data_IF_483003065645
#
_entry.id   IF_483003065645
#
_cell.length_a   1.000
_cell.length_b   1.000
_cell.length_c   1.000
_cell.angle_alpha   90.00
_cell.angle_beta   90.00
_cell.angle_gamma   90.00
#
_symmetry.space_group_name_H-M   'P 1'
#
loop_
_entity.id
_entity.type
_entity.pdbx_description
1 polymer ?
#
# COMPACT_ATOMS: atom_id res chain seq x y z
N UNK A 1 18.46 -12.02 -32.84
CA UNK A 1 19.33 -12.06 -34.14
C UNK A 1 18.84 -11.36 -35.13
N UNK A 2 18.66 -10.22 -35.58
CA UNK A 2 17.41 -9.66 -36.40
C UNK A 2 18.10 -10.29 -38.00
N UNK A 3 16.74 -10.16 -38.83
CA UNK A 3 16.66 -10.90 -40.09
C UNK A 3 17.88 -10.05 -41.19
N UNK A 4 18.47 -10.20 -41.28
CA UNK A 4 18.63 -9.90 -42.15
C UNK A 4 18.01 -9.26 -43.86
N UNK A 5 16.81 -7.98 -43.88
CA UNK A 5 16.31 -8.14 -45.00
C UNK A 5 16.86 -7.00 -45.68
N UNK A 6 16.55 -8.70 -47.22
CA UNK A 6 17.08 -7.28 -48.63
C UNK A 6 16.94 -6.24 -48.31
N UNK A 7 17.99 -5.09 -48.50
CA UNK A 7 17.56 -4.07 -48.58
C UNK A 7 17.27 -2.91 -50.26
N UNK A 8 17.31 -3.86 -50.80
CA UNK A 8 16.59 -3.53 -51.74
C UNK A 8 16.04 -4.54 -52.67
N UNK A 9 14.60 -4.65 -52.51
CA UNK A 9 13.62 -5.73 -52.74
C UNK A 9 13.74 -5.53 -54.16
N UNK A 10 13.29 -6.53 -55.10
CA UNK A 10 12.98 -6.71 -56.47
C UNK A 10 11.76 -7.58 -56.51
N UNK A 11 10.84 -6.76 -57.15
CA UNK A 11 9.55 -6.97 -57.30
C UNK A 11 9.62 -7.89 -58.78
N UNK A 12 8.36 -8.97 -58.43
CA UNK A 12 7.94 -10.10 -59.36
C UNK A 12 6.72 -10.28 -60.01
N UNK A 13 6.55 -10.13 -61.12
CA UNK A 13 5.15 -10.46 -61.29
C UNK A 13 4.41 -11.71 -60.90
N UNK A 14 2.81 -11.91 -61.36
CA UNK A 14 2.11 -12.88 -61.06
C UNK A 14 2.78 -14.18 -61.27
N UNK A 15 3.36 -13.92 -62.73
CA UNK A 15 4.04 -15.68 -63.35
C UNK A 15 5.49 -16.07 -62.51
N UNK A 16 5.93 -15.14 -61.71
CA UNK A 16 7.53 -15.09 -61.28
C UNK A 16 8.63 -14.73 -61.79
N UNK A 17 8.32 -13.96 -63.30
CA UNK A 17 9.28 -13.41 -63.94
C UNK A 17 9.68 -12.00 -63.17
N UNK A 18 10.87 -11.13 -63.37
CA UNK A 18 11.15 -9.41 -62.56
C UNK A 18 9.66 -8.90 -63.52
N UNK A 19 9.41 -8.23 -62.72
CA UNK A 19 8.40 -6.58 -62.50
C UNK A 19 9.51 -5.71 -63.24
N UNK A 20 10.40 -6.06 -64.68
CA UNK A 20 11.25 -5.30 -65.25
C UNK A 20 10.14 -3.88 -65.99
N UNK A 21 10.82 -2.74 -65.86
CA UNK A 21 9.96 -1.25 -65.88
C UNK A 21 8.44 -1.17 -65.72
N UNK A 22 8.04 -1.91 -64.18
CA UNK A 22 6.79 -1.85 -64.18
C UNK A 22 6.43 -0.29 -63.46
N UNK A 23 5.42 -0.30 -62.99
CA UNK A 23 5.11 1.14 -62.11
C UNK A 23 4.29 0.77 -60.97
N UNK A 24 4.84 1.40 -59.90
CA UNK A 24 4.17 1.53 -58.51
C UNK A 24 3.69 2.81 -58.31
N UNK A 25 2.09 2.84 -57.90
CA UNK A 25 1.21 3.58 -58.21
C UNK A 25 0.88 4.10 -56.20
N UNK A 26 1.51 5.24 -55.80
CA UNK A 26 1.29 5.55 -54.27
C UNK A 26 -0.08 6.44 -53.95
N UNK A 27 -1.14 6.00 -53.82
CA UNK A 27 -2.91 6.33 -53.92
C UNK A 27 -3.12 7.15 -52.30
N UNK A 28 -4.07 7.81 -52.42
CA UNK A 28 -4.53 8.12 -51.28
C UNK A 28 -5.48 6.99 -50.97
N UNK A 29 -5.17 6.32 -49.65
CA UNK A 29 -5.83 5.89 -48.62
C UNK A 29 -7.33 5.52 -49.09
N UNK A 30 -7.94 4.19 -49.43
CA UNK A 30 -9.41 3.72 -50.07
C UNK A 30 -9.71 3.53 -51.19
N UNK A 31 -8.46 4.92 -52.01
CA UNK A 31 -9.18 4.88 -53.78
C UNK A 31 -8.09 4.08 -54.45
N UNK A 32 -9.03 3.31 -55.62
CA UNK A 32 -8.48 2.50 -56.29
C UNK A 32 -7.88 3.66 -58.07
N UNK A 33 -8.62 4.99 -57.80
CA UNK A 33 -8.58 5.51 -59.29
C UNK A 33 -6.53 5.87 -59.31
N UNK A 34 -6.29 5.82 -60.39
CA UNK A 34 -4.42 6.22 -60.42
C UNK A 34 -4.26 7.43 -60.63
N UNK A 35 -5.22 8.41 -60.50
CA UNK A 35 -4.87 9.72 -60.80
C UNK A 35 -4.92 10.31 -59.33
N UNK A 36 -5.19 9.42 -58.20
CA UNK A 36 -5.42 9.76 -57.04
C UNK A 36 -4.01 10.14 -56.33
N UNK A 37 -3.23 10.05 -56.55
CA UNK A 37 -2.09 10.09 -56.34
C UNK A 37 -1.24 10.98 -54.90
N UNK A 38 -0.75 10.21 -53.81
CA UNK A 38 -0.33 11.23 -52.88
C UNK A 38 0.96 11.33 -52.76
N UNK A 39 1.20 12.71 -52.18
CA UNK A 39 3.07 13.09 -52.61
C UNK A 39 3.99 11.56 -51.74
N UNK A 40 5.02 11.11 -52.27
CA UNK A 40 6.20 10.78 -52.00
C UNK A 40 7.07 11.50 -52.35
N UNK A 41 8.63 10.84 -51.21
CA UNK A 41 9.83 11.61 -51.34
C UNK A 41 11.19 11.01 -51.67
N UNK A 42 11.89 11.18 -52.01
CA UNK A 42 13.28 10.66 -52.18
C UNK A 42 13.88 10.58 -50.90
N UNK A 43 13.78 11.77 -50.25
CA UNK A 43 14.77 11.74 -48.74
C UNK A 43 13.32 11.62 -47.71
N UNK A 44 14.33 11.37 -46.51
CA UNK A 44 13.54 10.84 -44.97
C UNK A 44 12.78 12.42 -44.79
N UNK A 45 13.26 13.64 -45.15
CA UNK A 45 13.30 14.85 -44.54
C UNK A 45 11.84 14.79 -45.15
N UNK A 46 11.12 14.78 -46.25
CA UNK A 46 10.28 15.15 -47.13
C UNK A 46 10.83 16.40 -47.85
N UNK A 47 11.93 16.39 -48.17
CA UNK A 47 12.55 17.84 -48.99
C UNK A 47 12.68 17.36 -50.71
N UNK A 48 12.95 16.36 -51.15
CA UNK A 48 13.03 16.26 -52.70
C UNK A 48 11.38 15.14 -52.83
N UNK A 49 10.71 15.95 -53.39
CA UNK A 49 9.34 15.04 -53.57
C UNK A 49 9.42 14.23 -54.96
N UNK A 50 9.53 12.78 -55.16
CA UNK A 50 9.36 11.88 -56.48
C UNK A 50 8.31 12.04 -56.81
N UNK A 51 8.72 11.64 -58.51
CA UNK A 51 7.85 11.25 -59.26
C UNK A 51 6.50 9.97 -58.96
N UNK A 52 5.07 10.10 -58.93
CA UNK A 52 4.50 9.06 -58.36
C UNK A 52 3.50 8.85 -60.10
N UNK A 53 3.43 7.77 -60.62
CA UNK A 53 4.20 6.10 -60.48
C UNK A 53 5.66 6.28 -60.18
N UNK A 54 6.33 5.47 -59.29
CA UNK A 54 7.72 5.40 -59.57
C UNK A 54 7.99 4.17 -60.08
N UNK A 55 8.92 4.40 -61.28
CA UNK A 55 9.06 3.33 -62.19
C UNK A 55 10.24 2.82 -61.40
N UNK A 56 9.97 1.56 -61.80
CA UNK A 56 11.11 0.13 -61.72
C UNK A 56 11.63 0.18 -62.98
N UNK A 57 13.31 -0.14 -62.16
CA UNK A 57 14.67 -0.44 -62.84
C UNK A 57 14.13 -1.74 -63.90
N UNK A 58 14.88 -2.15 -64.90
CA UNK A 58 14.84 -3.11 -65.44
C UNK A 58 15.48 -4.33 -64.86
N UNK A 59 16.05 -4.57 -63.67
CA UNK A 59 15.69 -5.44 -62.28
C UNK A 59 14.37 -5.44 -61.51
N UNK A 60 13.43 -4.45 -61.52
CA UNK A 60 12.46 -4.80 -60.88
C UNK A 60 12.62 -4.56 -59.41
N UNK A 61 13.86 -3.37 -59.49
CA UNK A 61 14.16 -2.65 -58.36
C UNK A 61 13.25 -1.29 -58.57
N UNK A 62 12.90 -0.90 -57.17
CA UNK A 62 12.14 0.54 -56.77
C UNK A 62 13.35 1.05 -56.02
N UNK A 63 13.30 2.67 -57.00
CA UNK A 63 14.22 3.38 -56.13
C UNK A 63 13.56 3.95 -54.14
N UNK A 64 14.32 4.50 -53.73
CA UNK A 64 13.87 5.24 -52.07
C UNK A 64 12.48 5.70 -52.41
N UNK A 65 11.33 5.62 -51.39
CA UNK A 65 10.44 6.17 -51.78
C UNK A 65 10.01 6.18 -50.04
N UNK A 66 9.99 7.40 -49.71
CA UNK A 66 9.19 7.81 -48.06
C UNK A 66 8.09 8.70 -48.46
N UNK A 67 7.11 8.57 -47.45
CA UNK A 67 5.84 9.55 -47.38
C UNK A 67 5.22 9.43 -46.15
N UNK A 68 3.97 9.85 -45.90
CA UNK A 68 3.58 10.54 -44.33
C UNK A 68 2.73 9.51 -44.41
N UNK A 69 1.85 8.85 -43.50
CA UNK A 69 0.89 8.12 -43.22
C UNK A 69 0.44 7.11 -43.89
N UNK A 70 -1.11 6.61 -44.21
CA UNK A 70 -1.46 5.58 -44.85
C UNK A 70 -1.75 5.60 -46.59
N UNK A 71 -1.35 4.95 -47.10
CA UNK A 71 -1.53 4.73 -48.83
C UNK A 71 -2.17 3.97 -48.77
N UNK A 72 -2.38 3.80 -50.82
CA UNK A 72 -2.92 2.51 -51.56
C UNK A 72 -2.27 2.45 -52.46
N UNK A 73 -1.02 1.11 -52.39
CA UNK A 73 0.30 0.83 -53.15
C UNK A 73 -0.57 -0.11 -54.27
N UNK A 74 -0.35 0.06 -55.70
CA UNK A 74 -0.28 -0.66 -56.30
C UNK A 74 0.93 -0.78 -57.58
N UNK A 75 1.20 -2.57 -57.62
CA UNK A 75 2.13 -2.55 -58.80
C UNK A 75 1.12 -2.80 -60.15
N UNK A 76 2.02 -2.08 -60.83
CA UNK A 76 2.03 -2.62 -62.32
C UNK A 76 2.97 -3.16 -63.10
N UNK A 77 2.87 -4.18 -64.36
CA UNK A 77 4.14 -4.66 -65.53
C UNK A 77 4.23 -3.40 -65.88
N UNK A 78 5.70 -3.57 -66.92
CA UNK A 78 5.17 -2.48 -68.50
C UNK A 78 4.18 -2.26 -69.83
N UNK A 79 3.76 -3.41 -69.09
CA UNK A 79 2.50 -3.65 -70.14
C UNK A 79 1.01 -3.19 -69.45
N UNK A 80 0.99 -2.43 -68.01
CA UNK A 80 0.20 -1.66 -67.41
C UNK A 80 -0.71 -2.62 -66.88
N UNK A 81 -0.63 -4.26 -67.06
CA UNK A 81 -0.81 -5.25 -66.08
C UNK A 81 -0.88 -4.66 -64.82
N UNK A 82 -2.22 -4.84 -63.88
CA UNK A 82 -1.93 -5.01 -62.29
C UNK A 82 -1.47 -6.41 -61.71
N UNK A 83 -0.44 -6.45 -61.09
CA UNK A 83 -0.03 -7.79 -60.10
C UNK A 83 -0.51 -7.98 -59.13
N UNK A 84 -0.74 -6.54 -58.37
CA UNK A 84 -1.29 -6.22 -56.66
C UNK A 84 -1.61 -5.24 -56.33
N UNK A 85 -2.61 -5.11 -55.00
CA UNK A 85 -2.63 -4.24 -54.31
C UNK A 85 -2.40 -4.46 -52.99
N UNK A 86 -2.23 -3.12 -52.37
CA UNK A 86 -1.54 -3.13 -50.55
C UNK A 86 -1.71 -1.70 -49.95
N UNK A 87 -2.33 -1.89 -48.75
CA UNK A 87 -2.37 -0.44 -47.84
C UNK A 87 -1.03 -0.46 -47.27
N UNK A 88 -0.62 0.46 -47.26
CA UNK A 88 1.04 0.84 -46.24
C UNK A 88 0.83 1.77 -45.61
N UNK A 89 0.93 1.48 -44.55
CA UNK A 89 1.12 2.79 -43.78
C UNK A 89 2.78 3.25 -43.34
N UNK A 90 2.87 4.43 -43.37
CA UNK A 90 4.44 5.25 -43.25
C UNK A 90 4.28 5.94 -41.85
N UNK A 91 3.63 6.15 -41.21
CA UNK A 91 3.70 6.24 -39.87
C UNK A 91 3.08 5.26 -38.81
N UNK A 92 3.19 4.21 -38.79
CA UNK A 92 3.47 2.87 -38.24
C UNK A 92 4.46 3.16 -37.01
N UNK A 93 4.21 4.13 -36.30
CA UNK A 93 4.53 3.68 -34.83
C UNK A 93 4.66 2.34 -33.93
N UNK A 94 5.55 1.75 -34.14
CA UNK A 94 5.92 0.45 -33.17
C UNK A 94 5.64 0.84 -31.59
N UNK A 95 4.26 0.95 -31.21
CA UNK A 95 3.71 0.71 -30.15
C UNK A 95 5.15 -0.16 -28.84
N UNK A 96 5.65 -0.41 -27.86
CA UNK A 96 6.78 -1.26 -27.71
C UNK A 96 5.98 -2.79 -27.29
N UNK A 97 4.56 -2.31 -26.69
CA UNK A 97 4.11 -3.55 -27.22
C UNK A 97 2.58 -2.81 -27.52
N UNK A 98 1.66 -4.01 -28.20
CA UNK A 98 0.73 -3.78 -29.38
C UNK A 98 -0.34 -4.21 -28.70
N UNK A 99 -1.82 -3.55 -29.19
CA UNK A 99 -3.29 -3.62 -28.89
C UNK A 99 -3.32 -5.34 -28.86
N UNK A 100 -4.55 -5.37 -28.13
CA UNK A 100 -4.18 -7.17 -27.64
C UNK A 100 -5.13 -7.54 -29.17
N UNK A 101 -5.36 -8.65 -30.22
CA UNK A 101 -5.66 -8.92 -31.14
C UNK A 101 -6.06 -10.32 -31.02
N UNK A 102 -7.14 -10.78 -31.47
CA UNK A 102 -7.92 -12.04 -31.27
C UNK A 102 -6.99 -13.01 -32.35
N UNK A 103 -6.56 -12.56 -33.37
CA UNK A 103 -5.82 -13.20 -34.26
C UNK A 103 -4.48 -13.79 -34.27
N UNK A 104 -3.54 -13.16 -33.37
CA UNK A 104 -3.10 -13.12 -32.09
C UNK A 104 -2.56 -14.58 -31.93
N UNK A 105 -1.37 -15.44 -31.37
CA UNK A 105 -0.81 -16.49 -30.86
C UNK A 105 -0.21 -15.55 -30.24
N UNK A 106 -0.86 -15.29 -28.60
CA UNK A 106 0.87 -14.86 -27.27
C UNK A 106 1.24 -16.05 -27.20
N UNK A 107 2.46 -16.31 -26.82
CA UNK A 107 3.51 -17.16 -25.86
C UNK A 107 3.13 -16.88 -24.49
N UNK A 108 3.76 -17.38 -23.57
CA UNK A 108 4.32 -17.25 -22.01
C UNK A 108 5.00 -16.10 -21.65
N UNK A 109 4.52 -15.08 -21.41
CA UNK A 109 5.21 -13.63 -20.71
C UNK A 109 4.90 -12.52 -22.00
N UNK A 110 4.51 -12.94 -23.16
CA UNK A 110 3.86 -12.00 -24.39
C UNK A 110 3.05 -10.69 -23.77
N UNK A 111 3.56 -9.46 -23.20
CA UNK A 111 2.74 -8.16 -23.05
C UNK A 111 2.26 -7.59 -24.33
N UNK A 112 0.72 -7.69 -24.14
CA UNK A 112 -0.35 -6.79 -25.05
C UNK A 112 -1.28 -5.66 -24.07
N UNK A 113 -1.70 -4.68 -25.19
CA UNK A 113 -2.54 -3.53 -24.01
C UNK A 113 -3.89 -4.48 -24.57
N UNK A 114 -4.52 -4.35 -23.43
CA UNK A 114 -6.16 -4.31 -23.65
C UNK A 114 -6.80 -3.04 -23.91
N UNK A 115 -8.07 -2.88 -24.48
CA UNK A 115 -9.43 -2.14 -24.69
C UNK A 115 -9.41 -0.98 -23.85
N UNK A 116 -9.07 -1.44 -22.57
CA UNK A 116 -8.93 -0.78 -21.06
C UNK A 116 -7.75 0.18 -21.00
N UNK A 117 -7.05 0.39 -21.82
CA UNK A 117 -5.42 0.69 -22.19
C UNK A 117 -5.18 0.54 -20.98
N UNK A 118 -4.77 -0.53 -20.70
CA UNK A 118 -4.09 -1.33 -19.18
C UNK A 118 -3.36 -2.46 -20.03
N UNK A 119 -1.84 -2.65 -19.37
CA UNK A 119 -1.04 -4.05 -19.93
C UNK A 119 -1.25 -5.41 -19.32
N UNK A 120 -1.08 -6.07 -19.81
CA UNK A 120 -1.07 -7.64 -19.53
C UNK A 120 -0.29 -8.48 -20.21
N UNK A 121 0.16 -9.39 -19.25
CA UNK A 121 1.01 -10.20 -19.51
C UNK A 121 0.51 -11.32 -19.57
N UNK A 122 0.92 -12.27 -20.53
CA UNK A 122 -0.01 -13.52 -21.03
C UNK A 122 1.01 -14.87 -20.00
N UNK A 123 -0.10 -15.70 -19.14
CA UNK A 123 0.17 -16.71 -18.15
C UNK A 123 0.89 -18.19 -18.67
N UNK A 124 0.24 -18.70 -20.05
CA UNK A 124 -0.20 -19.90 -20.81
C UNK A 124 0.45 -19.20 -22.33
N UNK A 125 1.13 -20.64 -22.94
CA UNK A 125 1.91 -20.17 -24.28
C UNK A 125 0.69 -20.79 -25.13
N UNK A 126 0.64 -20.41 -26.16
CA UNK A 126 -0.59 -20.70 -27.25
C UNK A 126 -1.73 -20.00 -26.72
N UNK A 127 -1.66 -18.68 -26.24
CA UNK A 127 -2.96 -17.80 -25.77
C UNK A 127 -3.39 -17.29 -27.11
N UNK A 128 -5.07 -17.91 -27.43
CA UNK A 128 -5.19 -17.01 -28.82
C UNK A 128 -6.65 -17.10 -28.59
N UNK A 129 -7.38 -15.88 -28.94
CA UNK A 129 -8.39 -15.53 -28.42
C UNK A 129 -9.29 -15.27 -27.60
N UNK A 130 -8.29 -15.18 -26.51
CA UNK A 130 -8.63 -14.93 -24.86
C UNK A 130 -8.24 -13.06 -24.78
N UNK A 131 -9.68 -12.86 -24.51
CA UNK A 131 -9.32 -11.11 -23.95
C UNK A 131 -9.18 -11.32 -23.20
N UNK A 132 -8.16 -10.15 -22.80
CA UNK A 132 -7.31 -10.14 -21.64
C UNK A 132 -8.35 -9.22 -20.62
N UNK A 133 -9.42 -8.21 -21.28
CA UNK A 133 -10.08 -7.18 -20.36
C UNK A 133 -11.75 -8.43 -20.04
N UNK A 134 -11.20 -9.46 -20.36
CA UNK A 134 -12.93 -10.23 -20.18
C UNK A 134 -12.52 -11.00 -18.75
N UNK A 135 -12.70 -11.18 -18.16
CA UNK A 135 -12.88 -11.68 -16.70
C UNK A 135 -13.08 -13.51 -16.71
N UNK A 136 -13.62 -13.74 -17.71
CA UNK A 136 -13.51 -15.36 -18.12
C UNK A 136 -12.12 -15.79 -18.69
N UNK A 137 -11.36 -15.14 -19.39
CA UNK A 137 -9.58 -15.03 -19.50
C UNK A 137 -9.12 -14.25 -18.39
N UNK A 138 -9.03 -14.32 -16.96
CA UNK A 138 -8.46 -14.14 -16.04
C UNK A 138 -7.44 -14.99 -15.70
N UNK A 139 -7.42 -16.08 -16.05
CA UNK A 139 -6.53 -17.32 -16.22
C UNK A 139 -5.26 -17.50 -17.04
N UNK A 140 -6.03 -16.88 -17.91
CA UNK A 140 -4.88 -16.56 -19.29
C UNK A 140 -3.73 -15.23 -18.99
N UNK A 141 -4.33 -14.40 -18.49
CA UNK A 141 -3.57 -13.08 -18.40
C UNK A 141 -3.20 -12.60 -17.09
N UNK A 142 -2.33 -11.81 -16.59
CA UNK A 142 -2.52 -10.96 -15.49
C UNK A 142 -2.29 -9.42 -15.83
N UNK A 143 -2.57 -8.54 -15.23
CA UNK A 143 -2.35 -6.70 -15.35
C UNK A 143 -0.90 -6.89 -15.09
N UNK A 144 -0.65 -5.94 -15.50
CA UNK A 144 0.76 -5.57 -15.15
C UNK A 144 0.49 -4.13 -14.47
N UNK A 145 0.95 -4.00 -13.60
CA UNK A 145 1.25 -2.34 -12.89
C UNK A 145 2.39 -1.86 -13.25
N UNK A 146 2.23 -0.71 -13.83
CA UNK A 146 3.76 -0.12 -13.91
C UNK A 146 4.34 1.27 -13.10
N UNK A 147 5.18 1.16 -12.09
CA UNK A 147 5.70 1.92 -11.14
C UNK A 147 6.20 3.32 -12.00
N UNK A 148 5.67 4.08 -11.28
CA UNK A 148 6.79 5.41 -12.03
C UNK A 148 7.25 6.34 -10.91
N UNK A 149 8.90 6.73 -11.06
CA UNK A 149 9.27 7.95 -10.43
C UNK A 149 8.37 8.82 -10.53
N UNK A 150 7.78 9.47 -9.21
CA UNK A 150 7.54 11.13 -9.27
C UNK A 150 7.85 12.26 -10.23
N UNK A 151 7.11 12.92 -10.59
CA UNK A 151 7.26 14.08 -11.49
C UNK A 151 6.43 15.16 -10.86
N UNK A 152 6.70 16.40 -10.38
CA UNK A 152 5.75 16.99 -10.18
C UNK A 152 5.15 18.10 -11.61
N UNK A 153 6.02 17.88 -13.12
CA UNK A 153 5.45 18.33 -13.80
C UNK A 153 4.40 17.35 -14.69
N UNK A 154 4.07 16.17 -14.27
CA UNK A 154 3.19 15.29 -15.00
C UNK A 154 1.98 16.30 -15.52
N UNK A 155 1.64 16.18 -16.73
CA UNK A 155 0.39 16.93 -17.66
C UNK A 155 -0.47 16.07 -17.02
N UNK A 156 -1.52 16.59 -16.50
CA UNK A 156 -3.04 16.20 -15.81
C UNK A 156 -2.54 15.53 -14.62
N UNK A 157 -1.30 15.46 -14.26
CA UNK A 157 -1.13 14.87 -12.67
C UNK A 157 -1.41 13.52 -12.44
N UNK A 158 -1.38 12.38 -11.63
CA UNK A 158 -1.88 11.67 -10.84
C UNK A 158 -3.03 11.38 -10.61
N UNK A 159 -3.29 10.17 -11.14
CA UNK A 159 -4.93 9.82 -11.03
C UNK A 159 -5.43 9.26 -9.10
N UNK A 160 -6.38 9.15 -8.82
CA UNK A 160 -6.55 8.75 -7.64
C UNK A 160 -5.91 7.21 -7.40
N UNK A 161 -5.17 6.57 -6.32
CA UNK A 161 -4.74 5.46 -6.56
C UNK A 161 -3.47 5.36 -7.32
N UNK A 162 -3.14 6.32 -8.20
CA UNK A 162 -1.91 5.90 -8.78
C UNK A 162 -0.45 6.19 -7.58
N UNK A 163 0.17 4.83 -8.07
CA UNK A 163 1.73 5.16 -6.91
C UNK A 163 2.35 5.09 -7.89
N UNK A 164 3.41 5.98 -7.05
CA UNK A 164 4.63 6.46 -7.52
C UNK A 164 6.03 5.96 -6.29
N UNK A 165 6.93 6.32 -7.17
CA UNK A 165 7.89 6.09 -6.35
C UNK A 165 8.66 7.54 -6.16
N UNK A 166 8.90 8.27 -4.64
CA UNK A 166 9.67 9.31 -4.51
C UNK A 166 10.90 9.34 -3.39
N UNK A 167 11.87 9.76 -3.36
CA UNK A 167 13.40 9.24 -2.56
C UNK A 167 13.42 8.08 -2.17
N UNK A 168 13.14 7.19 -2.74
CA UNK A 168 12.80 5.48 -2.40
C UNK A 168 12.05 4.92 -1.78
N UNK A 169 10.59 5.77 -1.46
CA UNK A 169 9.62 5.19 -0.86
C UNK A 169 8.43 5.50 -1.76
N UNK A 170 7.79 4.76 -1.73
CA UNK A 170 6.23 4.27 -2.42
C UNK A 170 5.18 5.01 -1.61
N UNK A 171 4.35 5.59 -2.51
CA UNK A 171 3.14 7.02 -2.48
C UNK A 171 2.01 6.26 -3.21
N UNK A 172 0.66 6.33 -2.29
CA UNK A 172 -0.60 6.19 -3.23
C UNK A 172 -1.21 7.74 -3.26
N UNK A 173 -1.24 8.23 -4.64
CA UNK A 173 -2.34 9.33 -4.57
C UNK A 173 -3.73 9.06 -4.09
N UNK A 174 -4.35 10.09 -3.00
CA UNK A 174 -5.18 9.64 -2.90
C UNK A 174 -6.34 10.97 -3.06
N UNK A 175 -6.08 11.68 -4.35
CA UNK A 175 -6.65 12.63 -4.91
C UNK A 175 -6.55 12.16 -6.59
N UNK A 176 -7.30 12.74 -7.02
CA UNK A 176 -7.23 12.57 -8.94
C UNK A 176 -6.10 14.53 -8.91
N UNK A 177 -5.85 14.07 -10.44
CA UNK A 177 -5.18 14.73 -10.77
C UNK A 177 -4.16 15.76 -9.75
N UNK A 178 -3.16 14.73 -8.82
CA UNK A 178 -2.31 15.10 -7.91
C UNK A 178 -0.96 15.51 -8.50
N UNK A 179 -0.45 16.75 -7.91
CA UNK A 179 0.61 17.51 -8.38
C UNK A 179 1.81 17.59 -7.35
N UNK A 180 1.12 17.72 -6.39
CA UNK A 180 1.94 17.85 -4.92
C UNK A 180 3.42 16.52 -4.81
N UNK A 181 4.24 17.48 -4.24
CA UNK A 181 5.55 16.28 -4.48
C UNK A 181 4.97 15.84 -3.02
N UNK A 182 5.32 14.26 -2.94
CA UNK A 182 5.65 13.48 -1.82
C UNK A 182 6.21 13.48 -0.93
N UNK A 183 6.43 13.58 0.28
CA UNK A 183 5.07 13.51 1.61
C UNK A 183 4.30 14.48 1.53
N UNK A 184 2.51 14.72 1.11
CA UNK A 184 2.07 15.27 1.36
C UNK A 184 0.67 14.98 1.54
N UNK A 185 -0.43 15.58 2.45
CA UNK A 185 -1.25 15.05 2.54
C UNK A 185 -2.39 14.43 1.57
N UNK A 186 -1.87 14.90 0.12
CA UNK A 186 -2.51 14.49 -0.90
C UNK A 186 -1.93 12.80 -1.12
N UNK A 187 -1.40 12.43 -0.40
CA UNK A 187 -0.55 11.51 -0.85
C UNK A 187 -0.17 10.47 0.86
N UNK A 188 -1.02 8.86 0.16
CA UNK A 188 -0.48 7.60 1.31
C UNK A 188 0.87 7.46 1.15
N UNK A 189 1.80 7.22 2.51
CA UNK A 189 2.65 6.88 2.72
C UNK A 189 2.40 5.14 2.69
N UNK A 190 3.08 4.37 1.57
CA UNK A 190 3.20 2.95 1.35
C UNK A 190 4.13 2.15 2.24
N UNK A 191 4.72 2.63 2.52
CA UNK A 191 6.52 2.36 3.18
C UNK A 191 5.74 2.13 4.48
N UNK A 192 5.92 0.69 4.95
CA UNK A 192 5.80 0.44 6.46
C UNK A 192 7.07 0.41 7.17
N UNK A 193 7.30 2.13 7.64
CA UNK A 193 8.92 2.21 8.19
C UNK A 193 8.99 2.93 9.15
N UNK A 194 7.74 3.19 10.05
CA UNK A 194 7.98 3.68 11.43
C UNK A 194 7.04 3.60 12.25
N UNK A 195 7.43 3.68 13.62
CA UNK A 195 6.49 3.75 15.28
C UNK A 195 4.73 4.28 14.15
N UNK A 196 3.62 3.50 14.50
CA UNK A 196 2.44 3.74 14.73
C UNK A 196 2.27 4.68 16.05
N UNK A 197 1.86 5.94 15.60
CA UNK A 197 1.60 6.57 17.11
C UNK A 197 -0.17 6.91 16.62
N UNK A 198 -0.88 6.02 17.11
CA UNK A 198 -2.20 6.19 17.21
C UNK A 198 -2.71 4.98 17.70
N UNK A 199 -4.21 4.89 17.62
CA UNK A 199 -5.09 3.33 17.52
C UNK A 199 -4.74 2.47 16.98
N UNK A 200 -4.10 1.20 17.40
CA UNK A 200 -4.33 0.17 16.22
C UNK A 200 -5.26 -0.57 16.53
N UNK A 201 -5.57 -1.13 15.90
CA UNK A 201 -7.00 -2.07 14.92
C UNK A 201 -6.52 -3.59 14.60
N UNK A 202 -6.39 -4.17 15.20
CA UNK A 202 -6.35 -5.99 14.08
C UNK A 202 -7.65 -6.95 14.31
N UNK A 203 -8.13 -7.42 13.81
CA UNK A 203 -8.98 -8.27 13.50
C UNK A 203 -8.63 -9.81 13.94
N UNK A 204 -7.43 -9.97 13.77
CA UNK A 204 -6.57 -11.05 13.88
C UNK A 204 -5.85 -11.20 14.98
N UNK A 205 -4.94 -11.97 15.26
CA UNK A 205 -4.03 -12.50 16.76
C UNK A 205 -2.85 -12.19 16.53
N UNK A 206 -2.74 -10.78 17.40
CA UNK A 206 -1.15 -9.94 17.69
C UNK A 206 -0.50 -11.53 18.37
N UNK A 207 0.88 -11.61 17.78
CA UNK A 207 1.97 -12.21 18.23
C UNK A 207 3.05 -11.32 18.83
N UNK A 208 2.82 -11.17 19.59
CA UNK A 208 4.26 -10.15 20.31
C UNK A 208 5.06 -10.57 21.22
N UNK A 209 6.20 -10.60 21.68
CA UNK A 209 6.93 -11.10 22.47
C UNK A 209 6.61 -10.25 23.99
N UNK A 210 6.41 -8.77 24.10
CA UNK A 210 6.89 -8.51 25.44
C UNK A 210 5.66 -7.23 24.97
N UNK A 211 4.66 -7.16 25.09
CA UNK A 211 3.43 -6.13 24.97
C UNK A 211 3.82 -5.74 26.84
N UNK A 212 3.24 -4.64 26.23
CA UNK A 212 2.77 -3.62 27.89
C UNK A 212 2.13 -2.79 27.76
N UNK A 213 0.94 -3.38 28.47
CA UNK A 213 -0.27 -2.16 28.48
C UNK A 213 -0.19 -1.32 29.58
N UNK A 214 -0.05 0.28 29.44
CA UNK A 214 0.24 0.85 30.56
C UNK A 214 -1.60 2.00 30.83
N UNK A 215 -1.68 2.27 32.07
CA UNK A 215 -2.60 3.38 31.94
C UNK A 215 -2.03 4.48 32.77
N UNK A 216 -2.04 5.43 32.71
CA UNK A 216 -1.20 7.21 33.06
C UNK A 216 -2.37 7.84 33.49
N UNK A 217 -2.27 8.35 35.08
CA UNK A 217 -3.03 9.93 35.73
C UNK A 217 -2.31 10.55 35.62
N UNK A 218 -2.16 11.47 34.70
CA UNK A 218 -1.20 12.49 34.89
C UNK A 218 -1.74 13.93 35.28
N UNK A 219 -2.92 13.89 36.26
CA UNK A 219 -3.61 14.76 37.18
C UNK A 219 -4.39 14.41 38.35
N UNK A 220 -4.44 15.16 39.48
CA UNK A 220 -5.35 14.62 40.48
C UNK A 220 -6.80 15.12 39.74
N UNK A 221 -8.03 14.15 39.78
CA UNK A 221 -9.21 13.80 39.63
C UNK A 221 -9.79 14.18 40.93
N UNK A 222 -10.41 15.39 41.41
CA UNK A 222 -11.06 14.88 42.51
C UNK A 222 -12.28 14.11 42.50
N UNK A 223 -12.29 12.98 43.86
CA UNK A 223 -13.34 11.94 43.85
C UNK A 223 -13.90 12.59 44.83
N UNK A 224 -15.53 11.94 44.76
CA UNK A 224 -16.30 13.03 46.44
C UNK A 224 -15.93 11.95 47.08
N UNK A 225 -15.93 12.28 48.26
CA UNK A 225 -15.54 11.40 49.23
C UNK A 225 -16.45 10.83 49.94
N UNK A 226 -16.26 9.22 49.49
CA UNK A 226 -16.69 7.92 49.72
C UNK A 226 -15.92 6.99 50.18
N UNK A 227 -16.70 6.42 51.25
CA UNK A 227 -15.90 5.38 51.91
C UNK A 227 -15.97 3.52 51.14
N UNK A 228 -16.31 3.86 49.78
CA UNK A 228 -16.81 2.83 49.09
C UNK A 228 -15.10 2.50 48.24
N UNK A 229 -14.75 1.43 48.15
CA UNK A 229 -13.39 1.23 47.74
C UNK A 229 -13.82 1.02 46.31
N UNK A 230 -13.84 2.11 44.69
CA UNK A 230 -13.54 1.87 43.79
C UNK A 230 -12.42 1.74 42.51
N UNK A 231 -12.67 1.30 41.67
CA UNK A 231 -11.78 1.38 40.32
C UNK A 231 -11.32 3.12 40.50
N UNK A 232 -10.19 3.55 40.07
CA UNK A 232 -9.60 5.37 39.73
C UNK A 232 -10.10 5.05 38.31
N UNK A 233 -10.68 5.45 37.72
CA UNK A 233 -10.92 5.65 35.66
C UNK A 233 -9.37 5.89 34.81
N UNK A 234 -8.59 5.77 35.56
CA UNK A 234 -7.31 6.65 34.80
C UNK A 234 -6.26 5.31 35.17
N UNK A 235 -6.71 4.70 35.82
CA UNK A 235 -5.74 3.50 36.45
C UNK A 235 -6.03 1.95 36.25
N UNK A 236 -6.73 1.81 35.08
CA UNK A 236 -6.98 0.90 34.25
C UNK A 236 -6.51 0.17 33.51
N UNK A 237 -5.78 -0.90 33.45
CA UNK A 237 -5.07 -1.73 32.41
C UNK A 237 -6.14 -2.57 31.73
N UNK A 238 -6.40 -2.55 30.83
CA UNK A 238 -7.34 -3.54 29.91
C UNK A 238 -6.99 -4.32 28.55
N UNK A 239 -7.90 -5.45 28.54
CA UNK A 239 -7.39 -6.19 26.92
C UNK A 239 -6.17 -7.56 27.66
N UNK A 240 -6.19 -7.34 28.63
CA UNK A 240 -5.02 -8.62 29.29
C UNK A 240 -5.68 -10.21 28.73
N UNK A 241 -4.99 -11.40 28.48
CA UNK A 241 -5.30 -12.13 28.14
C UNK A 241 -5.20 -13.31 29.64
N UNK A 242 -6.25 -14.11 29.30
CA UNK A 242 -6.20 -15.29 30.72
C UNK A 242 -5.32 -16.05 30.68
N UNK A 243 -4.84 -16.77 31.60
CA UNK A 243 -3.87 -17.69 31.43
C UNK A 243 -1.93 -17.09 31.01
N UNK A 244 -2.33 -15.89 30.93
CA UNK A 244 -0.73 -15.47 30.62
C UNK A 244 -0.20 -14.96 32.18
N UNK A 245 1.04 -14.99 32.01
CA UNK A 245 1.84 -14.30 32.86
C UNK A 245 2.07 -12.74 32.68
N UNK A 246 1.82 -11.91 33.83
CA UNK A 246 2.56 -10.62 33.70
C UNK A 246 3.20 -9.92 34.69
N UNK A 247 4.33 -9.18 34.57
CA UNK A 247 4.81 -8.26 35.40
C UNK A 247 4.31 -6.93 35.30
N UNK A 248 3.70 -6.74 36.44
CA UNK A 248 3.21 -5.64 36.52
C UNK A 248 3.36 -4.10 37.50
N UNK A 249 3.93 -3.26 37.37
CA UNK A 249 4.48 -1.99 38.06
C UNK A 249 3.39 -0.77 37.95
N UNK A 250 3.34 -0.55 39.37
CA UNK A 250 2.79 0.26 39.60
C UNK A 250 3.15 1.72 40.28
N UNK A 251 3.19 2.91 40.49
CA UNK A 251 3.84 4.13 40.86
C UNK A 251 2.98 5.03 41.09
N UNK A 252 2.22 5.05 42.20
CA UNK A 252 0.95 5.87 42.65
C UNK A 252 1.56 7.36 43.25
N UNK A 253 1.18 8.78 43.52
CA UNK A 253 1.74 9.53 44.26
C UNK A 253 0.35 10.11 45.07
N UNK A 254 0.11 10.36 46.34
CA UNK A 254 -1.10 11.13 46.72
C UNK A 254 -0.58 12.33 46.90
N UNK A 255 -2.09 13.20 47.17
CA UNK A 255 -1.98 14.49 47.57
C UNK A 255 -1.62 14.56 49.02
N UNK A 256 -0.70 15.28 50.03
CA UNK A 256 -0.80 15.37 51.19
C UNK A 256 -1.90 15.61 52.12
N UNK A 257 -2.12 14.83 53.08
CA UNK A 257 -3.39 14.67 54.36
C UNK A 257 -3.19 14.92 55.37
N UNK A 258 -3.89 16.06 55.56
CA UNK A 258 -3.92 16.64 56.79
C UNK A 258 -4.21 15.49 57.70
N UNK A 259 -4.01 14.55 58.29
CA UNK A 259 -5.14 13.60 59.64
C UNK A 259 -5.51 12.82 59.52
N UNK A 260 -5.24 11.57 59.60
CA UNK A 260 -5.70 10.24 60.27
C UNK A 260 -6.84 9.71 59.01
N UNK A 261 -6.56 8.98 58.26
CA UNK A 261 -7.32 8.29 57.48
C UNK A 261 -6.55 6.91 57.25
N UNK A 262 -7.12 5.39 57.28
CA UNK A 262 -6.20 4.69 57.08
C UNK A 262 -6.30 4.60 55.48
N UNK A 263 -6.02 4.49 54.01
CA UNK A 263 -5.77 4.58 52.85
C UNK A 263 -5.86 3.49 52.14
N UNK A 264 -6.92 2.57 51.72
CA UNK A 264 -7.05 1.74 51.04
C UNK A 264 -6.41 1.33 49.33
N UNK A 265 -5.62 1.23 49.50
CA UNK A 265 -4.91 1.28 48.26
C UNK A 265 -5.68 -0.66 47.75
N UNK A 266 -6.00 -0.54 46.77
CA UNK A 266 -6.19 -2.22 46.40
C UNK A 266 -5.94 -2.30 44.62
N UNK A 267 -4.59 -3.35 44.73
CA UNK A 267 -5.07 -3.60 43.06
C UNK A 267 -5.91 -4.67 43.09
N UNK A 268 -6.62 -5.01 42.12
CA UNK A 268 -7.38 -5.91 42.10
C UNK A 268 -7.59 -6.31 40.56
N UNK A 269 -7.89 -7.75 40.00
CA UNK A 269 -8.35 -8.19 38.75
C UNK A 269 -10.10 -8.24 38.66
N UNK A 270 -10.40 -7.88 37.45
CA UNK A 270 -12.47 -7.82 37.53
C UNK A 270 -12.31 -9.33 37.59
N UNK A 271 -13.51 -9.13 38.87
CA UNK A 271 -14.41 -10.37 39.45
C UNK A 271 -14.16 -11.50 39.53
N UNK A 272 -13.25 -11.83 41.03
CA UNK A 272 -13.64 -13.04 42.05
C UNK A 272 -13.05 -14.01 41.55
N UNK A 273 -12.08 -14.47 40.92
CA UNK A 273 -10.90 -15.36 41.14
C UNK A 273 -9.91 -15.29 41.72
N UNK A 274 -9.02 -16.20 42.16
CA UNK A 274 -7.37 -16.27 42.83
C UNK A 274 -6.22 -15.74 41.97
N UNK A 275 -5.77 -14.68 42.61
CA UNK A 275 -4.77 -14.06 42.07
C UNK A 275 -3.94 -14.45 42.43
N UNK A 276 -2.22 -15.75 42.40
CA UNK A 276 -1.52 -16.12 42.77
C UNK A 276 -0.09 -14.90 42.27
N UNK A 277 0.34 -13.93 43.38
CA UNK A 277 1.40 -13.24 43.64
C UNK A 277 2.61 -13.88 43.68
N UNK A 278 3.16 -14.18 42.97
CA UNK A 278 4.69 -14.92 43.18
C UNK A 278 5.60 -14.41 43.92
N UNK A 279 5.91 -13.41 43.93
CA UNK A 279 6.64 -12.42 44.71
C UNK A 279 6.51 -10.85 44.60
N UNK A 280 7.15 -10.05 45.42
CA UNK A 280 6.72 -8.84 45.69
C UNK A 280 8.26 -7.71 45.56
N UNK A 281 8.69 -7.72 44.70
CA UNK A 281 10.09 -7.36 44.91
C UNK A 281 10.52 -6.02 45.42
N UNK A 282 9.75 -5.18 45.17
CA UNK A 282 10.35 -3.51 46.12
C UNK A 282 9.22 -3.33 46.59
N UNK A 283 8.84 -3.06 47.98
CA UNK A 283 7.73 -2.31 48.40
C UNK A 283 8.62 -1.23 49.25
N UNK A 284 7.95 0.07 48.52
CA UNK A 284 8.56 1.18 49.77
C UNK A 284 7.39 2.10 49.41
N UNK A 285 7.00 2.14 51.04
CA UNK A 285 6.21 3.40 51.41
C UNK A 285 7.13 4.29 52.40
N UNK A 286 7.73 5.17 51.89
CA UNK A 286 7.92 6.25 53.08
C UNK A 286 7.19 6.67 54.19
N UNK A 287 7.21 5.87 55.25
CA UNK A 287 6.59 6.14 55.85
C UNK A 287 5.96 4.55 56.40
N UNK A 288 6.12 3.96 57.67
CA UNK A 288 5.81 2.76 58.18
C UNK A 288 4.29 2.35 57.91
N UNK A 289 4.34 0.76 56.89
CA UNK A 289 3.15 -0.04 56.69
C UNK A 289 3.31 -1.55 57.06
N UNK A 290 2.10 -1.82 57.20
CA UNK A 290 1.48 -3.12 57.37
C UNK A 290 1.25 -3.18 56.60
N UNK A 291 1.33 -4.28 55.29
CA UNK A 291 0.98 -4.96 54.11
C UNK A 291 0.54 -6.56 54.98
N UNK A 292 -0.97 -6.92 54.34
CA UNK A 292 -1.57 -8.02 54.18
C UNK A 292 -2.00 -8.36 53.19
N UNK A 293 -1.15 -9.80 52.66
CA UNK A 293 -1.63 -10.28 51.95
C UNK A 293 -2.81 -11.18 52.02
N UNK A 294 -4.12 -10.97 51.37
CA UNK A 294 -4.97 -12.35 51.92
C UNK A 294 -5.34 -12.90 49.93
N UNK A 295 -5.34 -14.13 50.40
CA UNK A 295 -5.62 -15.27 49.69
C UNK A 295 -6.94 -14.61 48.48
N UNK A 296 -7.27 -13.32 48.24
CA UNK A 296 -8.33 -12.98 47.50
C UNK A 296 -8.26 -12.30 46.42
N UNK A 297 -7.31 -12.45 45.85
CA UNK A 297 -6.91 -11.02 44.75
C UNK A 297 -6.60 -9.81 45.25
N UNK A 298 -6.68 -9.95 46.17
CA UNK A 298 -6.26 -8.28 46.95
C UNK A 298 -5.13 -8.19 47.65
N UNK A 299 -5.11 -6.48 46.98
CA UNK A 299 -3.60 -6.03 48.36
C UNK A 299 -3.84 -4.91 48.78
N UNK A 300 -3.89 -5.18 50.13
CA UNK A 300 -4.57 -3.74 50.82
C UNK A 300 -3.14 -2.94 51.73
N UNK A 301 -3.53 -2.04 51.42
CA UNK A 301 -2.67 -0.78 52.60
C UNK A 301 -3.67 0.03 53.78
N UNK A 302 -3.12 -0.43 54.51
CA UNK A 302 -3.92 0.21 55.96
C UNK A 302 -3.34 1.33 56.56
N UNK A 303 -2.19 1.90 56.05
CA UNK A 303 -2.43 3.39 56.38
C UNK A 303 -1.24 4.01 55.48
N UNK A 304 -1.36 5.37 55.48
CA UNK A 304 -0.76 6.63 54.53
C UNK A 304 -0.30 7.41 55.90
N UNK A 305 1.30 7.87 56.19
CA UNK A 305 1.06 9.16 57.06
C UNK A 305 0.54 10.44 56.70
N UNK A 306 0.33 10.87 58.19
CA UNK A 306 0.57 12.59 57.37
C UNK A 306 1.61 13.42 57.31
N UNK A 307 1.43 14.00 56.33
CA UNK A 307 2.82 15.29 56.17
C UNK A 307 3.74 15.48 55.41
N UNK A 308 3.32 14.72 53.82
CA UNK A 308 4.27 15.02 52.58
C UNK A 308 3.46 13.79 51.43
N UNK A 309 3.75 14.64 50.19
CA UNK A 309 3.14 13.83 49.31
C UNK A 309 4.16 12.37 49.06
N UNK A 310 2.75 11.51 49.50
CA UNK A 310 3.40 9.60 49.01
C UNK A 310 3.65 9.20 47.80
N UNK A 311 4.86 8.84 48.16
CA UNK A 311 4.80 7.96 46.66
C UNK A 311 4.79 5.93 46.80
N UNK A 312 3.90 5.45 46.61
CA UNK A 312 3.67 3.95 46.21
C UNK A 312 4.22 3.37 45.34
N UNK A 313 5.13 2.11 45.24
CA UNK A 313 5.48 1.68 44.82
C UNK A 313 5.24 0.15 44.40
N UNK A 314 4.99 -0.31 43.41
CA UNK A 314 4.23 -1.95 43.49
C UNK A 314 5.05 -2.48 42.12
N UNK A 315 5.79 -3.57 42.53
CA UNK A 315 6.63 -4.41 41.32
C UNK A 315 5.84 -5.67 42.00
N UNK A 316 5.11 -6.87 40.79
CA UNK A 316 4.89 -7.86 41.22
C UNK A 316 4.33 -8.76 39.98
N UNK A 317 4.86 -10.05 40.29
CA UNK A 317 4.57 -11.35 39.17
C UNK A 317 3.32 -11.39 39.80
N UNK A 318 2.29 -11.39 38.57
CA UNK A 318 1.05 -11.67 38.41
C UNK A 318 0.50 -13.41 37.74
N UNK A 319 -0.01 -13.87 37.72
CA UNK A 319 -0.54 -14.99 36.97
C UNK A 319 -2.16 -14.46 36.71
N UNK A 320 -2.51 -14.25 35.67
CA UNK A 320 -3.95 -14.33 35.46
C UNK A 320 -4.60 -15.67 35.29
N UNK A 321 -5.15 -16.19 35.78
CA UNK A 321 -6.45 -17.76 35.84
C UNK A 321 -7.85 -17.10 36.12
N UNK A 322 -7.62 -17.25 34.75
CA UNK A 322 -9.68 -16.91 34.54
C UNK A 322 -10.60 -15.80 33.69
N UNK A 323 -11.69 -15.41 34.04
CA UNK A 323 -11.90 -14.46 32.88
C UNK A 323 -11.54 -13.03 33.01
N UNK A 324 -10.78 -12.71 33.99
CA UNK A 324 -10.19 -11.58 34.32
C UNK A 324 -9.46 -10.79 33.16
N UNK A 325 -9.68 -9.85 32.33
CA UNK A 325 -9.44 -9.19 31.51
C UNK A 325 -8.29 -7.62 31.65
N UNK A 326 -8.49 -7.30 32.98
CA UNK A 326 -8.18 -6.10 33.83
C UNK A 326 -7.65 -6.25 34.63
N UNK A 327 -6.51 -5.03 34.97
CA UNK A 327 -5.91 -4.97 35.88
C UNK A 327 -6.00 -3.67 36.89
N UNK A 328 -6.39 -3.09 37.96
CA UNK A 328 -7.30 -1.84 37.98
C UNK A 328 -6.39 -0.97 39.58
N UNK A 329 -6.22 0.36 39.56
CA UNK A 329 -5.98 0.42 40.90
C UNK A 329 -7.48 0.90 41.38
N UNK A 330 -7.14 0.70 42.84
CA UNK A 330 -9.36 0.86 43.72
C UNK A 330 -8.48 1.48 44.47
N UNK A 331 -9.00 2.77 45.36
CA UNK A 331 -9.20 3.57 46.20
C UNK A 331 -10.84 3.97 47.07
N UNK A 332 -10.59 3.83 48.52
CA UNK A 332 -11.35 4.58 49.21
C UNK A 332 -10.94 5.75 49.96
N UNK A 333 -12.05 6.76 50.30
CA UNK A 333 -11.47 7.61 51.79
C UNK A 333 -11.93 6.67 52.63
N UNK A 334 -11.12 7.03 53.87
CA UNK A 334 -11.91 5.97 55.07
C UNK A 334 -12.76 6.46 56.33
N UNK A 335 -13.24 7.93 55.80
CA UNK A 335 -13.78 8.61 56.99
C UNK A 335 -14.34 9.39 56.30
N UNK A 336 -15.90 10.01 56.45
CA UNK A 336 -16.44 11.18 55.89
C UNK A 336 -16.52 12.47 56.43
N UNK A 337 -15.13 12.81 56.55
CA UNK A 337 -14.96 14.02 57.49
C UNK A 337 -13.44 14.55 57.22
N UNK A 338 -12.50 13.45 56.39
CA UNK A 338 -11.44 13.80 56.15
C UNK A 338 -11.53 15.00 54.97
N UNK A 339 -10.51 15.83 54.30
CA UNK A 339 -10.60 16.64 53.46
C UNK A 339 -9.29 16.35 52.56
N UNK A 340 -10.15 15.50 51.34
CA UNK A 340 -9.53 15.40 50.23
C UNK A 340 -8.04 14.17 49.85
N UNK A 341 -8.31 12.99 50.43
CA UNK A 341 -7.16 11.97 50.10
C UNK A 341 -8.00 12.02 48.44
N UNK A 342 -6.38 12.48 47.36
CA UNK A 342 -6.66 12.15 46.25
C UNK A 342 -5.35 11.72 45.77
N UNK A 343 -5.53 10.83 44.54
CA UNK A 343 -4.16 10.03 43.73
C UNK A 343 -3.48 11.64 42.91
N UNK A 344 -3.12 11.78 43.20
CA UNK A 344 -2.47 13.12 42.36
C UNK A 344 -1.54 12.93 41.65
N UNK A 345 -1.39 11.55 40.91
CA UNK A 345 -0.53 10.90 39.72
C UNK A 345 -0.32 9.62 39.67
N UNK A 346 -0.38 8.82 39.16
CA UNK A 346 0.21 7.75 38.87
C UNK A 346 0.13 6.83 37.51
N UNK A 347 0.71 5.86 37.89
CA UNK A 347 1.11 4.91 36.42
C UNK A 347 1.02 3.80 36.90
N UNK A 348 0.28 2.69 36.17
CA UNK A 348 0.28 1.12 36.13
C UNK A 348 0.65 0.50 35.22
N UNK A 349 1.38 -0.21 34.94
CA UNK A 349 1.53 -0.97 33.90
C UNK A 349 1.54 -2.55 33.99
N UNK A 350 1.30 -3.44 32.81
CA UNK A 350 1.33 -4.82 32.94
C UNK A 350 2.49 -5.11 31.86
N UNK A 351 3.50 -5.91 31.24
CA UNK A 351 3.90 -6.55 30.47
C UNK A 351 3.85 -7.89 30.69
N UNK A 352 3.58 -8.50 29.32
CA UNK A 352 3.29 -10.02 29.36
C UNK A 352 5.14 -10.85 29.75
N UNK A 353 4.87 -11.89 30.28
CA UNK A 353 6.46 -12.53 30.84
C UNK A 353 6.42 -13.69 30.16
N UNK A 354 5.28 -14.09 29.91
CA UNK A 354 5.22 -15.75 29.29
C UNK A 354 3.62 -15.93 28.82
#
# INVERSE_FOLDING_TARGET
MKRFINPVPQFLKSNGDLCSAGKLYFLQEGTDILTSTKAIYLDAEGASQSINPVTLSNEGRMANVFGEGKYRAKLYDSANVLQWTRDIDFDAESAQFEEWNSQVTYSEKAITQGSDEDYYISEVDNNKGNDPTVGASSQYWSKIALIEFFNADKPGGYADNAVVIDAGRLYASNTANNTNTPPHATWDDLSFNNTVTGNFSATGTITAQNITVSALKTSSTARASTTTVSPDPDLIVTGLVNGGYYHIQARLKWNDNSGGAANGLRITLDSGVDMFVQSITYLRALGASNATSDSTAEYNFNSLLAGSDETVQIDAIVRLDGASTSVSVLWAQNTSSATNTTIKTGHISATKIG
#
